data_IF_758567275504
#
_entry.id   IF_758567275504
#
_cell.length_a   1.000
_cell.length_b   1.000
_cell.length_c   1.000
_cell.angle_alpha   90.00
_cell.angle_beta   90.00
_cell.angle_gamma   90.00
#
_symmetry.space_group_name_H-M   'P 1'
#
loop_
_entity.id
_entity.type
_entity.pdbx_description
1 polymer ?
#
# COMPACT_ATOMS: atom_id res chain seq x y z
N UNK A 1 -5.40 7.90 20.98
CA UNK A 1 -4.55 9.07 20.31
C UNK A 1 -3.73 9.60 21.60
N UNK A 2 -3.38 8.59 22.84
CA UNK A 2 -3.06 9.82 23.78
C UNK A 2 -1.34 9.76 23.86
N UNK A 3 -0.61 8.95 23.64
CA UNK A 3 0.90 8.37 23.56
C UNK A 3 1.47 9.50 22.26
N UNK A 4 1.12 10.01 21.40
CA UNK A 4 1.46 10.25 20.20
C UNK A 4 2.48 11.55 20.55
N UNK A 5 2.56 12.31 21.37
CA UNK A 5 3.74 12.82 21.95
C UNK A 5 4.79 12.34 22.35
N UNK A 6 4.88 11.25 22.99
CA UNK A 6 5.95 10.32 23.69
C UNK A 6 6.24 9.88 22.66
N UNK A 7 5.54 9.23 22.21
CA UNK A 7 6.28 8.54 20.48
C UNK A 7 7.04 9.18 19.73
N UNK A 8 6.64 10.75 19.41
CA UNK A 8 7.30 11.39 18.86
C UNK A 8 8.38 12.12 19.29
N UNK A 9 8.36 12.11 20.84
CA UNK A 9 9.83 12.13 21.19
C UNK A 9 10.89 11.18 21.38
N UNK A 10 10.35 9.96 21.68
CA UNK A 10 11.21 8.60 21.83
C UNK A 10 12.21 8.57 20.54
N UNK A 11 10.92 8.57 19.36
CA UNK A 11 11.64 8.60 18.33
C UNK A 11 11.99 9.55 17.24
N UNK A 12 11.96 10.84 17.70
CA UNK A 12 12.44 11.90 17.11
C UNK A 12 12.30 12.49 15.75
N UNK A 13 10.69 12.07 15.91
CA UNK A 13 9.61 11.97 14.19
C UNK A 13 8.87 13.11 14.64
N UNK A 14 8.33 13.86 13.72
CA UNK A 14 6.78 14.81 14.09
C UNK A 14 5.83 13.65 13.14
N UNK A 15 4.45 14.02 14.28
CA UNK A 15 3.10 13.48 14.48
C UNK A 15 2.64 14.58 13.60
N UNK A 16 1.54 14.08 12.78
CA UNK A 16 0.41 15.84 12.05
C UNK A 16 -0.85 15.07 11.92
N UNK A 17 -1.56 16.02 12.47
CA UNK A 17 -2.75 15.39 12.16
C UNK A 17 -3.85 16.22 11.29
N UNK A 18 -5.38 15.95 10.94
CA UNK A 18 -5.56 16.19 9.71
C UNK A 18 -6.65 17.50 10.64
N UNK A 19 -7.15 18.67 9.73
CA UNK A 19 -8.09 19.13 10.74
C UNK A 19 -9.53 18.31 10.56
N UNK A 20 -10.41 19.20 11.40
CA UNK A 20 -11.71 18.94 11.13
C UNK A 20 -12.45 18.97 10.36
N UNK A 21 -13.32 17.68 9.97
CA UNK A 21 -13.65 17.96 8.37
C UNK A 21 -13.31 18.03 7.35
N UNK A 22 -12.04 17.80 7.37
CA UNK A 22 -10.59 17.58 5.98
C UNK A 22 -10.83 16.67 5.29
N UNK A 23 -11.40 15.86 5.04
CA UNK A 23 -11.15 14.24 4.61
C UNK A 23 -10.15 14.37 3.28
N UNK A 24 -10.13 15.70 2.87
CA UNK A 24 -9.14 15.27 1.29
C UNK A 24 -7.62 15.76 2.17
N UNK A 25 -7.51 16.00 3.10
CA UNK A 25 -6.00 15.77 3.83
C UNK A 25 -5.28 14.69 3.54
N UNK A 26 -6.17 13.46 3.90
CA UNK A 26 -5.84 11.87 4.09
C UNK A 26 -6.32 11.34 2.90
N UNK A 27 -6.66 11.73 1.52
CA UNK A 27 -6.59 11.17 0.27
C UNK A 27 -5.96 10.20 -0.13
N UNK A 28 -4.51 9.94 0.28
CA UNK A 28 -3.77 9.36 0.09
C UNK A 28 -3.87 8.09 0.65
N UNK A 29 -4.17 8.27 2.20
CA UNK A 29 -3.95 6.99 3.21
C UNK A 29 -5.73 6.39 2.55
N UNK A 30 -6.36 7.47 2.24
CA UNK A 30 -7.50 6.66 1.95
C UNK A 30 -7.75 5.70 0.79
N UNK A 31 -6.87 6.35 -0.47
CA UNK A 31 -7.12 5.48 -1.46
C UNK A 31 -6.30 4.11 -1.33
N UNK A 32 -4.76 4.38 -1.03
CA UNK A 32 -4.12 3.08 -0.15
C UNK A 32 -5.08 1.89 0.45
N UNK A 33 -6.03 2.44 1.39
CA UNK A 33 -6.76 1.69 2.49
C UNK A 33 -7.83 0.97 1.33
N UNK A 34 -8.46 1.63 0.08
CA UNK A 34 -9.47 1.09 -1.21
C UNK A 34 -8.23 -0.11 -1.57
N UNK A 35 -7.34 -0.02 -1.59
CA UNK A 35 -6.19 -1.10 -2.48
C UNK A 35 -5.69 -1.95 -1.69
N UNK A 36 -5.71 -1.81 -0.36
CA UNK A 36 -5.15 -2.59 0.84
C UNK A 36 -6.56 -3.79 0.89
N UNK A 37 -7.62 -2.97 0.74
CA UNK A 37 -9.27 -3.53 0.45
C UNK A 37 -9.80 -4.72 -0.42
N UNK A 38 -8.54 -5.09 -1.54
CA UNK A 38 -8.91 -5.83 -2.52
C UNK A 38 -8.32 -7.14 -2.74
N UNK A 39 -7.51 -7.15 -1.04
CA UNK A 39 -6.63 -8.59 -0.10
C UNK A 39 -7.83 -8.74 0.69
N UNK A 40 -7.92 -8.16 1.95
CA UNK A 40 -7.85 -8.07 3.26
C UNK A 40 -9.56 -7.33 3.12
N UNK A 41 -10.55 -8.20 3.33
CA UNK A 41 -11.86 -7.64 2.93
C UNK A 41 -12.23 -6.99 4.61
N UNK A 42 -12.84 -5.89 4.47
CA UNK A 42 -13.36 -5.45 6.11
C UNK A 42 -13.55 -6.15 6.84
N UNK A 43 -12.88 -6.06 7.89
CA UNK A 43 -13.48 -7.17 9.36
C UNK A 43 -12.68 -8.59 9.15
N UNK A 44 -12.09 -8.68 7.89
CA UNK A 44 -11.25 -9.88 8.22
C UNK A 44 -10.09 -10.19 9.53
N UNK A 45 -10.30 -11.12 10.27
CA UNK A 45 -9.27 -11.41 10.88
C UNK A 45 -7.76 -11.78 10.58
N UNK A 46 -7.17 -10.67 11.13
CA UNK A 46 -5.37 -10.76 10.26
C UNK A 46 -4.90 -11.61 10.91
N UNK A 47 -5.25 -12.55 12.06
CA UNK A 47 -4.68 -13.33 13.14
C UNK A 47 -4.39 -14.67 11.92
N UNK A 48 -5.28 -14.30 10.58
CA UNK A 48 -5.86 -16.17 9.82
C UNK A 48 -4.63 -15.73 8.70
N UNK A 49 -3.48 -14.53 8.69
CA UNK A 49 -2.87 -14.13 7.67
C UNK A 49 -1.14 -14.16 8.55
N UNK A 50 -0.21 -14.81 7.69
CA UNK A 50 1.14 -15.08 7.92
C UNK A 50 1.80 -14.01 8.44
N UNK A 51 2.91 -13.63 8.41
CA UNK A 51 3.40 -12.57 8.00
C UNK A 51 4.45 -12.36 6.78
N UNK A 52 4.51 -13.33 5.92
CA UNK A 52 4.48 -14.24 4.39
C UNK A 52 3.59 -13.41 3.46
N UNK A 53 2.33 -13.90 4.23
CA UNK A 53 0.96 -12.93 3.10
C UNK A 53 0.93 -11.74 3.50
N UNK A 54 0.98 -11.30 4.50
CA UNK A 54 1.29 -9.84 4.38
C UNK A 54 1.88 -8.97 3.76
N UNK A 55 3.38 -9.70 3.41
CA UNK A 55 4.80 -8.94 2.92
C UNK A 55 4.19 -9.17 1.35
N UNK A 56 3.65 -10.26 0.84
CA UNK A 56 3.32 -10.57 -0.17
C UNK A 56 2.47 -9.33 -0.84
N UNK A 57 1.25 -9.38 0.21
CA UNK A 57 0.00 -7.86 0.29
C UNK A 57 0.87 -6.51 -0.16
N UNK A 58 1.67 -6.80 0.39
CA UNK A 58 2.68 -5.01 0.34
C UNK A 58 3.36 -5.69 -0.43
N UNK A 59 4.08 -5.95 -0.90
CA UNK A 59 4.80 -6.45 -2.44
C UNK A 59 4.21 -6.26 -3.46
N UNK A 60 2.86 -6.70 -3.53
CA UNK A 60 1.79 -6.77 -4.87
C UNK A 60 1.24 -4.97 -5.03
N UNK A 61 0.95 -4.60 -3.44
CA UNK A 61 0.70 -2.45 -3.54
C UNK A 61 1.79 -2.15 -4.06
N UNK A 62 2.61 -2.28 -3.44
CA UNK A 62 4.17 -1.47 -4.02
C UNK A 62 4.51 -1.49 -5.61
N UNK A 63 4.33 -3.00 -5.88
CA UNK A 63 5.19 -3.45 -7.27
C UNK A 63 4.17 -2.88 -8.36
N UNK A 64 2.70 -2.08 -7.97
CA UNK A 64 1.57 -2.21 -8.70
C UNK A 64 1.61 -0.49 -9.78
N UNK A 65 1.81 -0.56 -10.50
CA UNK A 65 2.21 0.61 -11.69
C UNK A 65 1.01 1.30 -11.32
N UNK A 66 1.29 3.11 -11.18
CA UNK A 66 0.55 3.83 -10.30
C UNK A 66 0.06 5.20 -12.07
N UNK A 67 -0.83 5.30 -13.04
CA UNK A 67 -0.71 6.08 -13.85
C UNK A 67 -0.76 7.80 -13.46
N UNK A 68 -0.47 8.01 -12.00
CA UNK A 68 0.05 9.13 -11.55
C UNK A 68 1.29 9.64 -10.83
N UNK A 69 2.21 8.37 -11.43
CA UNK A 69 3.22 8.02 -11.36
C UNK A 69 3.90 7.81 -12.64
N UNK A 70 3.42 8.57 -13.81
CA UNK A 70 3.90 8.19 -14.79
C UNK A 70 4.03 6.62 -15.15
N UNK A 71 2.81 5.96 -14.27
CA UNK A 71 3.12 4.06 -14.90
C UNK A 71 4.37 3.82 -13.98
N UNK A 72 5.12 4.19 -13.31
CA UNK A 72 6.47 3.57 -12.08
C UNK A 72 5.42 3.07 -10.72
N UNK A 73 5.79 2.08 -10.32
CA UNK A 73 5.46 1.56 -9.23
C UNK A 73 5.92 2.26 -7.67
N UNK A 74 5.55 2.09 -6.94
CA UNK A 74 5.96 2.91 -5.43
C UNK A 74 7.33 2.39 -4.97
N UNK A 75 7.42 1.19 -5.58
CA UNK A 75 8.90 0.60 -5.31
C UNK A 75 9.58 1.22 -5.71
N UNK A 76 9.75 1.64 -6.84
CA UNK A 76 10.33 2.15 -7.99
C UNK A 76 11.41 3.32 -7.26
N UNK A 77 10.37 4.25 -7.34
CA UNK A 77 10.42 6.01 -6.90
C UNK A 77 10.70 5.50 -5.44
N UNK A 78 10.25 4.67 -4.48
CA UNK A 78 10.66 4.95 -3.09
C UNK A 78 12.23 4.12 -2.76
N UNK A 79 12.14 2.84 -3.13
CA UNK A 79 13.89 2.49 -3.16
C UNK A 79 15.19 3.34 -3.13
N UNK A 80 15.52 3.96 -4.23
CA UNK A 80 16.83 4.77 -4.62
C UNK A 80 16.79 5.54 -3.34
N UNK A 81 15.41 6.30 -2.69
CA UNK A 81 15.70 6.95 -1.24
C UNK A 81 16.18 6.67 -0.06
N UNK A 82 15.94 5.28 0.04
CA UNK A 82 16.89 4.08 1.02
C UNK A 82 18.15 3.26 0.03
N UNK A 83 18.66 3.97 -0.68
CA UNK A 83 20.05 3.61 -0.99
C UNK A 83 19.78 2.52 -2.04
N UNK A 84 18.62 1.49 -2.58
CA UNK A 84 18.32 0.99 -3.26
C UNK A 84 18.56 1.65 -4.85
N UNK A 85 18.70 0.72 -5.86
CA UNK A 85 19.03 0.56 -7.24
C UNK A 85 18.10 1.80 -7.64
N UNK A 86 18.16 2.67 -8.92
CA UNK A 86 17.69 4.17 -9.08
C UNK A 86 16.30 3.09 -9.80
N UNK A 87 15.21 4.14 -9.88
CA UNK A 87 14.00 3.50 -10.46
C UNK A 87 13.98 3.08 -11.98
N UNK A 88 13.52 2.04 -12.29
CA UNK A 88 13.66 1.64 -13.67
C UNK A 88 11.99 2.24 -14.21
N UNK A 89 12.30 3.43 -15.23
CA UNK A 89 11.69 4.18 -15.66
C UNK A 89 11.05 3.22 -16.63
N UNK A 90 9.72 2.42 -16.40
CA UNK A 90 9.23 1.97 -17.67
C UNK A 90 8.96 2.70 -18.73
N UNK A 91 9.18 2.86 -19.90
CA UNK A 91 8.73 3.32 -21.13
C UNK A 91 6.91 3.26 -21.06
N UNK A 92 6.49 4.39 -21.38
CA UNK A 92 4.74 4.86 -21.37
C UNK A 92 3.93 3.52 -21.72
N UNK A 93 3.96 2.75 -21.52
CA UNK A 93 3.02 1.65 -21.80
C UNK A 93 1.82 1.44 -22.57
N UNK A 94 1.75 1.75 -23.63
CA UNK A 94 0.99 2.00 -25.00
C UNK A 94 0.47 0.70 -24.11
N UNK A 95 -1.01 0.79 -23.61
CA UNK A 95 -1.86 -0.05 -23.33
C UNK A 95 -0.82 -1.73 -23.28
N UNK A 96 -0.67 -2.48 -22.05
CA UNK A 96 -0.44 -3.73 -21.67
C UNK A 96 -2.09 -3.91 -21.45
N UNK A 97 -2.00 -5.00 -21.90
CA UNK A 97 -3.58 -6.19 -21.78
C UNK A 97 -3.32 -6.36 -20.43
N UNK A 98 -4.36 -6.10 -19.55
CA UNK A 98 -4.70 -6.36 -17.93
C UNK A 98 -4.94 -7.95 -17.92
N UNK A 99 -3.70 -8.94 -18.84
CA UNK A 99 -4.51 -10.18 -18.99
C UNK A 99 -3.59 -10.79 -17.86
N UNK A 100 -4.17 -11.52 -16.97
CA UNK A 100 -3.11 -12.41 -15.74
C UNK A 100 -2.86 -11.60 -14.25
N UNK A 101 -4.25 -11.22 -13.66
CA UNK A 101 -4.48 -11.05 -12.27
C UNK A 101 -4.82 -12.62 -12.09
N UNK A 102 -3.52 -13.07 -11.53
CA UNK A 102 -4.35 -14.80 -10.81
C UNK A 102 -5.15 -14.62 -9.72
N UNK A 103 -6.39 -14.77 -10.25
CA UNK A 103 -7.51 -14.96 -9.74
C UNK A 103 -6.95 -16.04 -8.24
N UNK A 104 -6.97 -16.02 -7.16
CA UNK A 104 -6.72 -16.16 -5.86
C UNK A 104 -8.48 -16.60 -6.01
N UNK A 105 -7.96 -18.24 -5.84
CA UNK A 105 -9.65 -18.71 -5.36
C UNK A 105 -10.06 -18.39 -3.90
N UNK A 106 -11.07 -17.64 -3.98
CA UNK A 106 -11.41 -17.36 -2.30
C UNK A 106 -12.54 -18.46 -2.07
N UNK A 107 -12.41 -19.56 -2.75
CA UNK A 107 -13.03 -20.63 -1.29
C UNK A 107 -12.05 -21.46 -0.67
N UNK A 108 -10.79 -20.72 -0.83
CA UNK A 108 -9.91 -21.15 0.38
C UNK A 108 -9.90 -20.62 1.78
N UNK A 109 -10.82 -18.96 1.23
CA UNK A 109 -11.19 -17.92 2.76
C UNK A 109 -12.70 -18.36 3.71
N UNK A 110 -13.00 -19.62 2.76
CA UNK A 110 -14.82 -19.62 3.23
C UNK A 110 -14.54 -21.70 3.96
N UNK A 111 -13.86 -21.53 5.09
CA UNK A 111 -13.71 -22.54 6.31
C UNK A 111 -13.99 -21.76 7.71
N UNK A 112 -15.49 -21.50 7.42
CA UNK A 112 -16.07 -21.21 9.14
C UNK A 112 -15.98 -19.87 9.70
#
# INVERSE_FOLDING_TARGET
MAEHQELAADLGIGVYFCDPRSPWQRGSNENTNRLLRQYLAKGADLRRFTAADLDDIAHRINARPRRVLDWATSAELFLPHLGGPPAVVHPRLEQVPMTGQPSMDLSALDRR
#
